data_IF_230676622306
#
_entry.id   IF_230676622306
#
_cell.length_a   1.000
_cell.length_b   1.000
_cell.length_c   1.000
_cell.angle_alpha   90.00
_cell.angle_beta   90.00
_cell.angle_gamma   90.00
#
_symmetry.space_group_name_H-M   'P 1'
#
loop_
_entity.id
_entity.type
_entity.pdbx_description
1 polymer ?
#
# COMPACT_ATOMS: atom_id res chain seq x y z
N UNK A 1 -17.34 9.12 12.71
CA UNK A 1 -18.31 7.98 12.21
C UNK A 1 -17.82 7.90 10.34
N UNK A 2 -17.59 7.04 9.74
CA UNK A 2 -17.48 6.90 8.15
C UNK A 2 -18.97 6.94 7.78
N UNK A 3 -19.10 7.22 6.43
CA UNK A 3 -20.30 6.97 5.84
C UNK A 3 -20.14 5.85 4.86
N UNK A 4 -21.53 4.96 4.78
CA UNK A 4 -21.15 4.16 3.78
C UNK A 4 -20.68 4.71 2.10
N UNK A 5 -21.33 5.95 1.56
CA UNK A 5 -21.15 6.56 0.38
C UNK A 5 -19.62 7.15 0.38
N UNK A 6 -18.97 7.16 1.87
CA UNK A 6 -17.44 7.27 1.85
C UNK A 6 -16.82 6.14 1.54
N UNK A 7 -16.84 5.42 2.01
CA UNK A 7 -16.41 3.96 1.54
C UNK A 7 -16.53 3.37 0.63
N UNK A 8 -18.16 3.33 -0.40
CA UNK A 8 -17.84 3.50 -1.86
C UNK A 8 -17.02 3.92 -2.80
N UNK A 9 -17.22 5.23 -2.26
CA UNK A 9 -16.21 5.91 -3.04
C UNK A 9 -14.47 5.81 -3.25
N UNK A 10 -14.22 5.47 -1.78
CA UNK A 10 -12.99 5.19 -1.45
C UNK A 10 -12.79 3.97 -2.43
N UNK A 11 -13.61 2.49 -2.27
CA UNK A 11 -13.42 1.56 -3.31
C UNK A 11 -13.23 1.23 -4.54
N UNK A 12 -14.04 2.21 -4.63
CA UNK A 12 -14.03 3.09 -6.34
C UNK A 12 -13.08 3.56 -7.16
N UNK A 13 -12.27 4.63 -6.02
CA UNK A 13 -11.05 5.34 -6.86
C UNK A 13 -9.95 4.13 -6.43
N UNK A 14 -10.17 3.45 -5.30
CA UNK A 14 -8.95 2.29 -5.29
C UNK A 14 -8.95 1.22 -6.64
N UNK A 15 -10.10 1.15 -7.25
CA UNK A 15 -10.42 0.32 -8.31
C UNK A 15 -9.69 1.02 -9.33
N UNK A 16 -10.24 1.79 -9.61
CA UNK A 16 -10.01 2.80 -10.91
C UNK A 16 -8.72 3.02 -10.95
N UNK A 17 -7.67 3.48 -10.20
CA UNK A 17 -6.40 3.74 -9.59
C UNK A 17 -5.18 2.70 -9.74
N UNK A 18 -5.57 1.35 -9.47
CA UNK A 18 -4.85 0.54 -9.14
C UNK A 18 -5.06 -1.38 -9.89
N UNK A 19 -6.46 -0.44 -10.79
CA UNK A 19 -6.61 -1.53 -11.77
C UNK A 19 -7.42 -2.62 -10.78
N UNK A 20 -7.79 -2.83 -9.85
CA UNK A 20 -8.52 -3.78 -9.21
C UNK A 20 -9.48 -4.88 -9.64
N UNK A 21 -9.46 -5.94 -9.62
CA UNK A 21 -10.03 -6.90 -10.52
C UNK A 21 -10.77 -8.67 -10.18
N UNK A 22 -11.12 -9.56 -10.68
CA UNK A 22 -11.70 -10.88 -10.18
C UNK A 22 -10.38 -11.60 -9.76
N UNK A 23 -8.96 -10.80 -10.59
CA UNK A 23 -8.17 -11.77 -10.52
C UNK A 23 -7.21 -11.44 -9.69
N UNK A 24 -7.74 -10.13 -9.07
CA UNK A 24 -6.47 -9.65 -7.72
C UNK A 24 -6.75 -10.95 -6.25
N UNK A 25 -5.40 -10.85 -5.98
CA UNK A 25 -5.30 -11.80 -4.53
C UNK A 25 -4.76 -10.79 -4.10
N UNK A 26 -5.34 -10.14 -2.93
CA UNK A 26 -4.77 -9.33 -1.57
C UNK A 26 -4.12 -10.52 -0.42
N UNK A 27 -3.14 -9.78 -0.02
CA UNK A 27 -2.28 -10.31 1.17
C UNK A 27 -2.47 -9.30 2.36
N UNK A 28 -3.47 -9.63 2.88
CA UNK A 28 -3.79 -8.66 4.04
C UNK A 28 -2.70 -8.99 5.50
N UNK A 29 -2.20 -8.00 5.71
CA UNK A 29 -1.31 -8.27 7.20
C UNK A 29 -1.97 -7.40 8.06
N UNK A 30 -3.14 -6.06 8.03
CA UNK A 30 -3.39 -5.15 9.14
C UNK A 30 -5.04 -5.96 10.11
N UNK A 31 -4.82 -5.87 11.22
CA UNK A 31 -5.34 -6.43 11.72
C UNK A 31 -7.11 -5.51 11.63
N UNK A 32 -8.24 -6.30 11.40
CA UNK A 32 -9.39 -5.57 10.85
C UNK A 32 -9.96 -4.81 11.96
N UNK A 33 -9.27 -4.19 12.73
CA UNK A 33 -9.36 -2.97 13.88
C UNK A 33 -8.85 -2.08 13.96
N UNK A 34 -8.03 -1.36 12.78
CA UNK A 34 -6.95 -0.47 11.80
C UNK A 34 -7.73 -0.47 10.38
N UNK A 35 -8.18 1.14 10.60
CA UNK A 35 -8.37 1.46 9.03
C UNK A 35 -7.71 0.81 8.00
N UNK A 36 -6.96 1.02 7.82
CA UNK A 36 -5.92 0.20 6.73
C UNK A 36 -6.39 -1.09 6.22
N UNK A 37 -7.31 -2.09 6.76
CA UNK A 37 -7.83 -3.16 6.29
C UNK A 37 -9.31 -2.74 5.75
N UNK A 38 -9.43 -1.71 5.44
CA UNK A 38 -10.63 -1.24 4.75
C UNK A 38 -10.12 -1.31 3.42
N UNK A 39 -9.36 -0.99 3.02
CA UNK A 39 -8.70 -1.34 1.31
C UNK A 39 -8.86 -2.45 1.01
N UNK A 40 -8.29 -3.98 1.35
CA UNK A 40 -8.47 -5.35 1.38
C UNK A 40 -9.61 -5.44 1.42
N UNK A 41 -10.49 -5.26 2.24
CA UNK A 41 -11.69 -5.93 2.57
C UNK A 41 -13.07 -5.23 1.53
N UNK A 42 -13.12 -3.62 1.53
CA UNK A 42 -13.93 -3.67 0.27
C UNK A 42 -13.65 -3.44 -0.96
N UNK A 43 -12.19 -3.38 -1.40
CA UNK A 43 -11.91 -3.67 -3.06
C UNK A 43 -12.04 -5.03 -3.15
N UNK A 44 -11.48 -6.43 -2.02
CA UNK A 44 -12.02 -7.78 -2.51
C UNK A 44 -13.66 -7.70 -2.44
N UNK A 45 -14.24 -7.22 -1.78
CA UNK A 45 -15.72 -7.32 -1.98
C UNK A 45 -16.64 -6.63 -3.43
N UNK A 46 -15.75 -5.31 -3.04
CA UNK A 46 -16.63 -4.65 -4.52
C UNK A 46 -15.56 -4.88 -6.17
N UNK A 47 -14.43 -5.89 -6.26
CA UNK A 47 -14.17 -6.45 -7.52
C UNK A 47 -14.25 -8.08 -7.39
N UNK A 48 -15.29 -8.34 -6.29
CA UNK A 48 -15.26 -10.24 -7.09
C UNK A 48 -13.78 -10.54 -6.47
N UNK A 49 -13.03 -9.98 -5.76
CA UNK A 49 -11.32 -10.42 -5.71
C UNK A 49 -11.27 -11.20 -4.33
N UNK A 50 -9.75 -11.94 -4.14
CA UNK A 50 -9.66 -12.93 -2.54
C UNK A 50 -8.89 -11.96 -1.75
N UNK A 51 -9.30 -12.46 -0.82
CA UNK A 51 -8.82 -11.69 0.22
C UNK A 51 -7.94 -12.92 1.20
N UNK A 52 -6.88 -13.18 1.24
CA UNK A 52 -5.69 -14.10 2.08
C UNK A 52 -5.59 -13.15 3.59
N UNK A 53 -5.90 -13.77 4.54
CA UNK A 53 -5.57 -13.22 5.40
C UNK A 53 -4.05 -13.72 5.98
N UNK A 54 -2.93 -13.09 6.09
CA UNK A 54 -1.88 -13.61 6.69
C UNK A 54 -1.26 -13.38 8.32
N UNK A 55 -1.13 -15.15 8.65
CA UNK A 55 -1.05 -14.96 9.99
C UNK A 55 0.22 -14.30 10.24
N UNK A 56 0.10 -13.60 11.39
CA UNK A 56 0.67 -12.84 11.96
C UNK A 56 2.25 -13.28 12.40
N UNK A 57 2.17 -14.39 12.42
CA UNK A 57 3.66 -14.98 13.04
C UNK A 57 4.30 -15.45 11.57
N UNK A 58 4.30 -15.38 10.31
CA UNK A 58 5.08 -15.53 9.45
C UNK A 58 5.78 -14.00 9.31
N UNK A 59 5.23 -13.00 10.07
CA UNK A 59 6.58 -11.64 9.53
C UNK A 59 7.69 -12.09 10.66
N UNK A 60 7.72 -12.71 11.86
CA UNK A 60 8.89 -13.16 12.19
C UNK A 60 9.62 -14.44 11.53
N UNK A 61 9.00 -14.92 10.32
CA UNK A 61 9.72 -15.85 9.59
C UNK A 61 9.87 -15.49 8.20
N UNK A 62 10.41 -14.73 7.53
CA UNK A 62 10.30 -13.53 6.21
C UNK A 62 10.58 -14.87 5.27
N UNK A 63 11.27 -15.66 4.99
CA UNK A 63 11.45 -16.97 4.13
C UNK A 63 9.87 -17.85 4.14
N UNK A 64 9.46 -17.92 5.35
CA UNK A 64 8.09 -18.50 5.49
C UNK A 64 7.23 -17.62 4.80
N UNK A 65 7.20 -16.47 4.90
CA UNK A 65 6.13 -15.44 4.89
C UNK A 65 5.84 -15.50 2.34
N UNK A 66 6.94 -15.20 2.49
CA UNK A 66 7.57 -15.33 0.98
C UNK A 66 6.67 -16.88 -0.01
N UNK A 67 7.02 -17.82 1.13
CA UNK A 67 6.76 -19.53 0.81
C UNK A 67 5.32 -19.18 0.65
N UNK A 68 4.53 -18.22 1.54
CA UNK A 68 3.01 -18.26 1.71
C UNK A 68 2.07 -17.54 0.80
N UNK A 69 2.99 -16.13 0.28
CA UNK A 69 2.34 -15.98 -0.77
C UNK A 69 2.48 -16.38 -2.06
N UNK A 70 3.53 -17.29 -2.19
CA UNK A 70 3.82 -18.05 -3.03
C UNK A 70 2.27 -19.01 -3.11
N UNK A 71 2.00 -20.12 -2.39
CA UNK A 71 1.31 -21.05 -1.72
C UNK A 71 -0.46 -20.48 -2.51
N UNK A 72 -0.32 -19.02 -1.98
CA UNK A 72 -1.78 -18.02 -2.19
C UNK A 72 -1.67 -17.29 -2.96
N UNK A 73 -0.91 -17.51 -4.54
CA UNK A 73 -0.84 -16.73 -5.37
C UNK A 73 -1.09 -15.27 -5.22
N UNK A 74 -0.61 -14.83 -4.03
CA UNK A 74 -0.69 -13.45 -3.32
C UNK A 74 -0.31 -12.59 -4.46
N UNK A 75 -0.88 -11.60 -5.55
CA UNK A 75 -0.16 -10.38 -6.07
C UNK A 75 -0.49 -9.30 -6.08
N UNK A 76 -0.73 -9.01 -4.64
CA UNK A 76 -1.32 -7.69 -4.04
C UNK A 76 -1.00 -7.26 -2.52
N UNK A 77 -0.54 -6.68 -2.31
CA UNK A 77 -0.21 -6.16 -0.91
C UNK A 77 -0.46 -4.66 -0.50
N UNK A 78 -0.91 -4.76 0.48
CA UNK A 78 -1.07 -3.42 1.24
C UNK A 78 -0.57 -3.13 2.64
N UNK A 79 0.96 -2.88 3.26
CA UNK A 79 1.66 -3.58 4.37
C UNK A 79 1.98 -1.81 4.53
N UNK A 80 1.86 -2.04 6.30
CA UNK A 80 3.08 -0.92 6.18
C UNK A 80 4.34 -0.84 6.14
N UNK A 81 4.77 0.40 5.79
CA UNK A 81 6.64 0.50 5.99
C UNK A 81 7.47 -0.67 6.37
N UNK A 82 7.39 -0.40 7.81
CA UNK A 82 8.00 -1.47 8.83
C UNK A 82 7.58 -3.24 7.89
N UNK A 83 6.86 -3.95 7.73
CA UNK A 83 6.51 -4.91 7.47
C UNK A 83 7.27 -5.53 6.42
N UNK A 84 7.10 -4.59 5.37
CA UNK A 84 8.07 -4.30 3.75
C UNK A 84 9.62 -4.41 4.41
N UNK A 85 9.82 -3.56 5.73
CA UNK A 85 11.15 -3.61 5.99
C UNK A 85 12.02 -5.02 6.44
N UNK A 86 10.97 -5.58 7.62
CA UNK A 86 11.48 -6.90 7.73
C UNK A 86 11.81 -7.75 6.82
N UNK A 87 10.86 -8.30 5.79
CA UNK A 87 11.43 -9.05 4.59
C UNK A 87 13.11 -8.42 4.21
N UNK A 88 12.53 -7.25 3.80
CA UNK A 88 13.85 -6.43 3.00
C UNK A 88 15.43 -6.56 3.61
N UNK A 89 15.56 -6.50 5.03
CA UNK A 89 16.42 -6.27 5.90
C UNK A 89 16.99 -7.93 6.18
N UNK A 90 15.71 -8.85 6.43
CA UNK A 90 16.07 -10.08 6.52
C UNK A 90 17.02 -10.81 5.34
N UNK A 91 16.85 -10.06 4.46
CA UNK A 91 17.43 -10.68 3.35
C UNK A 91 16.87 -11.97 2.07
N UNK A 92 15.31 -12.56 3.19
CA UNK A 92 14.41 -13.04 2.26
C UNK A 92 14.00 -13.44 0.76
N UNK A 93 13.84 -11.81 -0.05
CA UNK A 93 13.92 -12.06 -1.50
C UNK A 93 15.61 -12.49 -2.23
N UNK A 94 16.22 -12.65 -1.62
CA UNK A 94 17.47 -13.16 -1.76
C UNK A 94 17.09 -14.85 -2.19
N UNK A 95 15.90 -15.44 -1.45
CA UNK A 95 16.12 -16.90 -0.99
C UNK A 95 14.75 -17.25 -2.33
N UNK A 96 13.71 -16.44 -1.55
CA UNK A 96 12.36 -16.53 -2.47
C UNK A 96 11.98 -16.19 -2.89
N UNK A 97 11.47 -16.34 -4.73
CA UNK A 97 11.24 -15.37 -5.54
C UNK A 97 9.99 -15.05 -5.60
N UNK A 98 8.91 -14.12 -5.60
CA UNK A 98 7.20 -14.07 -6.01
C UNK A 98 7.12 -13.12 -6.85
N UNK A 99 7.20 -13.55 -8.07
CA UNK A 99 7.66 -13.07 -9.35
C UNK A 99 5.43 -12.19 -9.81
N UNK A 100 4.53 -12.77 -8.99
CA UNK A 100 3.36 -12.87 -9.31
C UNK A 100 3.47 -11.92 -8.34
N UNK A 101 3.48 -11.16 -7.24
CA UNK A 101 3.48 -9.78 -6.87
C UNK A 101 3.83 -8.62 -7.91
N UNK A 102 2.80 -7.85 -8.28
CA UNK A 102 2.65 -7.04 -9.27
C UNK A 102 2.22 -5.71 -8.56
N UNK A 103 1.36 -5.77 -7.26
CA UNK A 103 1.32 -4.82 -6.80
C UNK A 103 1.66 -4.69 -5.54
N UNK A 104 2.05 -3.40 -4.82
CA UNK A 104 2.69 -3.29 -3.39
C UNK A 104 2.26 -1.52 -3.14
N UNK A 105 1.59 -1.51 -2.33
CA UNK A 105 1.30 -0.33 -1.85
C UNK A 105 1.35 -0.51 0.12
N UNK A 106 1.34 1.13 0.32
CA UNK A 106 2.09 1.30 1.58
C UNK A 106 1.92 2.13 2.09
N UNK A 107 1.30 2.52 3.13
CA UNK A 107 1.23 3.23 4.30
C UNK A 107 0.91 3.27 6.16
N UNK A 108 0.55 4.38 6.58
CA UNK A 108 0.50 4.35 7.92
C UNK A 108 2.10 4.83 8.56
N UNK A 109 2.89 5.00 8.04
CA UNK A 109 4.69 5.27 8.60
C UNK A 109 5.29 5.68 7.13
N UNK A 110 6.20 6.17 7.22
CA UNK A 110 7.09 6.89 6.63
C UNK A 110 8.22 5.88 5.86
N UNK A 111 7.88 5.64 4.58
CA UNK A 111 8.86 4.13 4.10
C UNK A 111 9.89 5.15 3.82
N UNK A 112 11.14 4.42 4.42
CA UNK A 112 12.42 4.36 4.25
C UNK A 112 12.52 3.98 2.06
N UNK A 113 13.13 5.05 1.67
CA UNK A 113 13.64 4.77 0.27
C UNK A 113 14.51 3.65 -0.14
N UNK A 114 15.81 3.31 0.87
CA UNK A 114 16.40 2.23 0.43
C UNK A 114 15.54 0.93 0.85
N UNK A 115 14.43 0.95 1.31
CA UNK A 115 13.64 -0.15 1.46
C UNK A 115 12.86 -0.39 0.22
N UNK A 116 12.03 0.52 -0.01
CA UNK A 116 11.56 0.49 -1.55
C UNK A 116 12.51 0.05 -2.35
N UNK A 117 13.75 0.56 -2.41
CA UNK A 117 14.57 0.50 -3.67
C UNK A 117 15.45 -0.98 -3.57
N UNK A 118 15.45 -1.46 -2.16
CA UNK A 118 15.74 -2.91 -2.32
C UNK A 118 14.33 -4.16 -2.58
N UNK A 119 12.91 -3.99 -2.24
CA UNK A 119 12.06 -4.21 -3.16
C UNK A 119 12.39 -3.94 -4.72
N UNK A 120 12.21 -3.21 -5.15
CA UNK A 120 12.63 -2.92 -6.16
C UNK A 120 13.41 -3.67 -7.68
N UNK A 121 14.66 -4.05 -6.42
CA UNK A 121 15.84 -4.56 -7.32
C UNK A 121 15.25 -6.29 -7.45
N UNK A 122 14.40 -6.77 -6.78
CA UNK A 122 13.70 -8.06 -6.69
C UNK A 122 12.29 -8.23 -7.77
N UNK A 123 11.80 -6.96 -7.14
CA UNK A 123 10.32 -6.78 -8.12
C UNK A 123 10.08 -5.49 -9.57
N UNK A 124 11.07 -5.19 -10.45
CA UNK A 124 11.23 -4.06 -11.19
C UNK A 124 9.88 -3.65 -11.83
N UNK A 125 9.38 -4.38 -12.00
CA UNK A 125 8.06 -4.31 -13.01
C UNK A 125 6.55 -4.48 -12.01
N UNK A 126 7.03 -4.21 -11.01
CA UNK A 126 5.69 -4.32 -9.82
C UNK A 126 5.24 -3.31 -9.63
N UNK A 127 4.38 -2.37 -9.67
CA UNK A 127 3.65 -0.89 -9.06
C UNK A 127 3.66 -0.90 -7.42
N UNK A 128 4.38 0.40 -7.46
CA UNK A 128 4.78 0.20 -6.02
C UNK A 128 3.57 2.08 -6.06
N UNK A 129 3.47 2.31 -4.68
CA UNK A 129 2.28 2.85 -4.12
C UNK A 129 2.83 3.65 -2.97
N UNK A 130 2.75 5.07 -2.73
CA UNK A 130 3.09 5.58 -0.96
C UNK A 130 1.77 6.12 -0.79
N UNK A 131 0.84 5.45 -0.06
CA UNK A 131 -0.53 6.01 0.23
C UNK A 131 -0.61 6.83 1.70
N UNK A 132 -1.36 7.69 1.85
CA UNK A 132 -1.29 8.85 2.94
C UNK A 132 -2.32 9.40 3.25
N UNK A 133 -2.82 9.29 4.66
CA UNK A 133 -4.62 9.59 5.29
C UNK A 133 -4.70 9.23 6.57
N UNK A 134 -5.51 9.88 6.96
CA UNK A 134 -5.97 9.29 8.73
C UNK A 134 -7.57 8.60 8.43
N UNK A 135 -7.64 8.17 9.87
CA UNK A 135 -8.57 6.98 9.38
C UNK A 135 -10.05 8.01 9.30
N UNK A 136 -9.95 9.32 9.80
CA UNK A 136 -11.01 9.74 9.50
C UNK A 136 -11.83 10.58 8.38
N UNK A 137 -10.89 10.36 7.62
CA UNK A 137 -11.55 10.90 5.78
C UNK A 137 -11.72 9.35 4.81
N UNK A 138 -11.55 8.15 5.90
CA UNK A 138 -11.81 6.72 5.14
C UNK A 138 -10.60 6.55 4.51
N UNK A 139 -9.54 6.27 5.56
CA UNK A 139 -8.44 5.75 5.16
C UNK A 139 -7.04 6.87 4.38
N UNK A 140 -7.43 7.16 3.21
CA UNK A 140 -5.95 7.44 2.39
C UNK A 140 -6.73 8.89 1.66
N UNK A 141 -6.01 9.76 1.71
CA UNK A 141 -6.32 11.38 0.98
C UNK A 141 -5.37 11.55 0.16
N UNK A 142 -4.20 11.11 0.05
CA UNK A 142 -2.83 11.31 -0.91
C UNK A 142 -2.60 9.90 -1.40
N UNK A 143 -2.10 10.14 -2.53
CA UNK A 143 -1.61 9.00 -3.28
C UNK A 143 0.25 9.54 -3.89
N UNK A 144 1.05 8.48 -4.25
CA UNK A 144 1.80 8.90 -4.87
C UNK A 144 2.30 7.44 -6.01
N UNK A 145 1.84 7.17 -6.74
CA UNK A 145 2.62 6.13 -7.85
C UNK A 145 4.18 6.25 -7.93
N UNK A 146 4.83 5.47 -7.40
CA UNK A 146 6.28 5.55 -7.68
C UNK A 146 6.62 4.74 -9.16
N UNK A 147 7.16 6.83 -9.97
CA UNK A 147 7.42 6.96 -11.69
C UNK A 147 8.91 6.99 -11.44
N UNK A 148 9.60 7.13 -10.90
CA UNK A 148 11.15 7.66 -10.94
C UNK A 148 11.87 6.61 -10.18
N UNK A 149 13.22 6.71 -10.20
CA UNK A 149 13.77 6.34 -9.47
C UNK A 149 14.03 7.27 -8.22
N UNK A 150 14.58 6.75 -7.25
CA UNK A 150 14.43 7.86 -5.71
C UNK A 150 16.21 7.48 -5.31
N UNK A 151 16.99 8.13 -4.93
CA UNK A 151 18.50 7.88 -4.35
C UNK A 151 18.10 7.50 -2.63
N UNK A 152 18.60 6.71 -1.69
CA UNK A 152 18.60 5.87 -0.91
C UNK A 152 17.72 6.86 -0.08
N UNK A 153 18.15 8.21 0.31
CA UNK A 153 18.02 9.04 1.31
C UNK A 153 16.98 9.89 0.91
N UNK A 154 16.36 10.45 -0.80
CA UNK A 154 15.04 10.63 -0.96
C UNK A 154 14.42 10.50 -0.32
N UNK A 155 13.64 11.54 0.39
CA UNK A 155 11.94 11.19 0.57
C UNK A 155 10.98 11.07 -0.73
N UNK A 156 10.34 9.81 -0.40
CA UNK A 156 8.93 10.12 -0.96
C UNK A 156 8.11 11.19 -1.01
N UNK A 157 7.71 11.68 -1.71
CA UNK A 157 6.32 12.62 -2.06
C UNK A 157 5.12 11.60 -1.44
N UNK A 158 4.27 12.28 -0.86
CA UNK A 158 2.84 12.27 -0.91
C UNK A 158 1.81 12.23 -1.63
N UNK A 159 1.99 12.85 -2.46
CA UNK A 159 1.61 12.95 -4.02
C UNK A 159 0.49 13.70 -4.15
N UNK A 160 -0.58 12.96 -4.97
CA UNK A 160 -1.71 14.35 -5.62
C UNK A 160 -3.73 13.56 -4.66
N UNK A 161 -4.11 14.23 -4.51
CA UNK A 161 -5.29 14.15 -3.70
C UNK A 161 -5.94 13.06 -4.43
N UNK A 162 -6.43 11.35 -3.68
CA UNK A 162 -7.63 10.82 -4.39
C UNK A 162 -9.22 11.93 -5.06
N UNK A 163 -9.41 11.00 -5.92
CA UNK A 163 -10.71 11.51 -6.26
C UNK A 163 -12.18 12.23 -5.38
N UNK A 164 -12.37 13.12 -5.51
CA UNK A 164 -13.24 13.76 -4.37
C UNK A 164 -12.40 14.22 -3.09
N UNK A 165 -11.60 14.39 -3.26
CA UNK A 165 -10.54 14.99 -2.31
C UNK A 165 -9.93 15.83 -2.42
N UNK A 166 -9.54 17.12 -1.27
CA UNK A 166 -9.17 18.33 -1.77
C UNK A 166 -8.17 18.25 -0.70
N UNK A 167 -6.94 18.52 -0.74
CA UNK A 167 -5.51 19.08 -0.04
C UNK A 167 -4.92 20.65 -0.25
N UNK A 168 -4.53 20.96 0.64
CA UNK A 168 -3.91 22.44 0.50
C UNK A 168 -2.87 22.63 1.86
N UNK A 169 -1.85 23.24 1.30
CA UNK A 169 -0.79 23.39 2.59
C UNK A 169 -1.22 24.97 2.94
N UNK A 170 -1.04 25.26 4.36
CA UNK A 170 -1.65 26.33 5.13
C UNK A 170 -0.25 27.14 5.23
N UNK A 171 0.14 27.89 5.22
CA UNK A 171 1.47 28.75 6.33
C UNK A 171 1.05 29.17 7.58
N UNK A 172 2.00 29.49 8.15
CA UNK A 172 1.79 29.45 9.84
C UNK A 172 0.58 30.98 10.53
N UNK A 173 0.06 32.01 8.81
CA UNK A 173 -1.14 32.65 9.18
C UNK A 173 -2.62 32.14 9.37
N UNK A 174 -2.38 30.60 8.61
CA UNK A 174 -3.43 29.84 7.90
C UNK A 174 -4.34 30.36 6.72
N UNK A 175 -2.86 30.58 6.02
CA UNK A 175 -3.63 31.07 4.22
C UNK A 175 -2.81 29.99 3.33
N UNK A 176 -3.85 29.78 2.34
CA UNK A 176 -3.53 28.70 1.69
C UNK A 176 -2.28 29.27 1.00
N UNK A 177 -0.75 28.39 1.17
CA UNK A 177 -0.14 28.19 0.07
C UNK A 177 -0.27 28.05 -1.51
N UNK A 178 -0.11 29.43 -2.16
CA UNK A 178 0.33 28.90 -3.97
C UNK A 178 1.00 28.02 -4.39
N UNK A 179 0.72 26.94 -5.14
CA UNK A 179 1.61 26.00 -5.70
C UNK A 179 2.79 27.08 -6.28
N UNK A 180 4.22 26.75 -6.34
CA UNK A 180 5.36 27.39 -6.92
C UNK A 180 5.08 26.21 -7.86
#
# INVERSE_FOLDING_TARGET
VISHKSIIAYAEWLTNTFDFNSDTVFGSQTPFYFSMSVLDVYSTIRNGATLVIIPKKYFSFPIKLLDFINQNNINTIYWVPSALAIVARCGALNYISIPQVNKILFAGEVMQTKILNKWKEYLPKALYANLFGPTEITDIALYYIVDRDFSNDEPLPIGKCCTNMDAFALNQAGEKVKDN
#
